data_IF_231597854630
#
_entry.id   IF_231597854630
#
_cell.length_a   1.000
_cell.length_b   1.000
_cell.length_c   1.000
_cell.angle_alpha   90.00
_cell.angle_beta   90.00
_cell.angle_gamma   90.00
#
_symmetry.space_group_name_H-M   'P 1'
#
loop_
_entity.id
_entity.type
_entity.pdbx_description
1 polymer ?
#
# COMPACT_ATOMS: atom_id res chain seq x y z
N UNK A 1 -21.03 -1.21 -10.41
CA UNK A 1 -20.69 -0.65 -8.55
C UNK A 1 -21.09 -1.80 -7.93
N UNK A 2 -21.75 -2.84 -8.38
CA UNK A 2 -22.29 -4.12 -7.33
C UNK A 2 -20.83 -4.76 -7.24
N UNK A 3 -19.87 -5.28 -8.31
CA UNK A 3 -18.93 -5.89 -8.15
C UNK A 3 -17.45 -5.02 -7.26
N UNK A 4 -17.62 -3.98 -7.05
CA UNK A 4 -16.39 -3.09 -6.06
C UNK A 4 -17.05 -3.34 -4.62
N UNK A 5 -18.11 -3.89 -4.51
CA UNK A 5 -18.63 -3.71 -2.93
C UNK A 5 -18.03 -5.20 -2.70
N UNK A 6 -18.62 -6.18 -3.67
CA UNK A 6 -18.46 -7.55 -3.37
C UNK A 6 -16.71 -7.78 -2.76
N UNK A 7 -15.92 -6.82 -3.71
CA UNK A 7 -14.76 -7.45 -3.38
C UNK A 7 -14.14 -6.96 -2.23
N UNK A 8 -14.62 -5.59 -1.81
CA UNK A 8 -14.52 -4.95 -0.61
C UNK A 8 -14.78 -5.75 0.46
N UNK A 9 -15.80 -6.62 0.56
CA UNK A 9 -16.05 -7.85 1.70
C UNK A 9 -15.79 -8.75 1.44
N UNK A 10 -15.08 -9.31 0.15
CA UNK A 10 -14.23 -10.42 0.20
C UNK A 10 -12.80 -10.02 0.84
N UNK A 11 -12.31 -8.79 0.65
CA UNK A 11 -11.49 -8.74 1.16
C UNK A 11 -11.11 -8.22 3.07
N UNK A 12 -12.29 -7.63 3.29
CA UNK A 12 -12.58 -7.65 5.09
C UNK A 12 -12.65 -9.47 5.27
N UNK A 13 -13.75 -9.81 4.64
CA UNK A 13 -13.69 -11.16 5.20
C UNK A 13 -12.65 -12.39 4.87
N UNK A 14 -11.44 -11.98 4.15
CA UNK A 14 -10.06 -12.77 3.93
C UNK A 14 -9.19 -11.85 5.35
N UNK A 15 -9.25 -10.96 5.74
CA UNK A 15 -8.48 -10.15 6.87
C UNK A 15 -8.69 -10.72 7.86
N UNK A 16 -10.39 -10.68 8.11
CA UNK A 16 -10.72 -11.89 9.16
C UNK A 16 -10.64 -12.93 9.35
N UNK A 17 -10.30 -13.80 8.60
CA UNK A 17 -10.14 -15.13 8.56
C UNK A 17 -8.66 -15.40 8.66
N UNK A 18 -7.62 -14.44 7.77
CA UNK A 18 -6.25 -14.78 8.00
C UNK A 18 -5.33 -13.48 7.96
N UNK A 19 -5.76 -13.42 10.07
CA UNK A 19 -4.74 -12.10 10.33
C UNK A 19 -3.51 -12.26 9.93
N UNK A 20 -2.61 -11.25 10.25
CA UNK A 20 -1.37 -10.91 10.01
C UNK A 20 -0.13 -12.01 11.20
N UNK A 21 -0.90 -12.33 11.69
CA UNK A 21 -0.39 -13.56 12.75
C UNK A 21 -0.64 -14.62 12.97
N UNK A 22 -1.52 -15.07 11.82
CA UNK A 22 -1.62 -16.63 11.30
C UNK A 22 -0.91 -17.58 11.24
N UNK A 23 -0.96 -18.70 11.61
CA UNK A 23 -0.05 -20.18 12.05
C UNK A 23 0.41 -20.16 10.17
N UNK A 24 -0.45 -20.33 9.13
CA UNK A 24 -0.15 -21.10 8.01
C UNK A 24 0.06 -20.31 6.67
N UNK A 25 -1.30 -19.12 6.75
CA UNK A 25 -1.38 -18.40 6.24
C UNK A 25 -1.51 -16.50 6.25
N UNK A 26 -1.01 -15.71 6.10
CA UNK A 26 -1.09 -14.79 6.54
C UNK A 26 -1.20 -13.39 5.12
N UNK A 27 -2.41 -12.23 5.24
CA UNK A 27 -2.64 -11.48 4.57
C UNK A 27 -2.05 -10.30 5.03
N UNK A 28 -1.15 -9.54 4.48
CA UNK A 28 -0.30 -8.86 4.85
C UNK A 28 -0.28 -7.70 4.35
N UNK A 29 -0.82 -7.49 3.10
CA UNK A 29 -1.39 -6.39 2.81
C UNK A 29 -2.69 -6.70 2.06
N UNK A 30 -3.82 -5.84 2.07
CA UNK A 30 -5.27 -6.15 1.12
C UNK A 30 -5.71 -4.82 0.78
N UNK A 31 -6.14 -4.64 -0.94
CA UNK A 31 -6.47 -3.70 -1.29
C UNK A 31 -7.11 -4.20 -2.49
N UNK A 32 -8.03 -2.91 -3.20
CA UNK A 32 -9.15 -3.20 -4.36
C UNK A 32 -8.00 -3.55 -5.61
N UNK A 33 -7.25 -3.59 -5.69
CA UNK A 33 -5.83 -3.32 -6.78
C UNK A 33 -4.77 -4.35 -6.21
N UNK A 34 -4.61 -4.86 -4.99
CA UNK A 34 -3.17 -5.72 -5.06
C UNK A 34 -3.59 -6.47 -4.08
N UNK A 35 -3.24 -7.68 -3.41
CA UNK A 35 -3.58 -8.17 -2.30
C UNK A 35 -1.95 -9.08 -2.01
N UNK A 36 -1.56 -9.07 -1.24
CA UNK A 36 0.20 -9.43 -0.97
C UNK A 36 -0.49 -10.46 0.53
N UNK A 37 0.43 -11.96 0.00
CA UNK A 37 -0.14 -12.40 1.14
C UNK A 37 1.16 -13.58 1.64
N UNK A 38 1.15 -14.53 2.95
CA UNK A 38 2.14 -15.26 3.44
C UNK A 38 2.23 -16.21 3.87
N UNK A 39 2.37 -17.32 3.38
CA UNK A 39 2.13 -18.46 3.53
C UNK A 39 3.86 -18.95 4.19
N UNK A 40 3.30 -19.90 5.26
CA UNK A 40 4.49 -20.55 6.33
C UNK A 40 4.55 -22.05 6.46
N UNK A 41 5.33 -22.04 5.11
CA UNK A 41 6.11 -24.10 5.30
C UNK A 41 6.50 -24.41 6.49
N UNK A 42 6.57 -25.73 6.14
CA UNK A 42 6.87 -27.03 7.37
C UNK A 42 7.84 -26.74 8.07
N UNK A 43 9.14 -25.94 7.16
CA UNK A 43 10.26 -25.98 7.65
C UNK A 43 10.16 -23.93 8.30
N UNK A 44 9.38 -23.47 8.86
CA UNK A 44 9.23 -22.07 9.02
C UNK A 44 9.74 -20.79 7.67
N UNK A 45 9.89 -21.73 6.97
CA UNK A 45 9.85 -20.81 4.95
C UNK A 45 9.07 -20.15 4.79
N UNK A 46 9.24 -18.75 5.17
CA UNK A 46 7.97 -17.64 4.52
C UNK A 46 8.19 -17.31 3.27
N UNK A 47 6.85 -18.04 2.21
CA UNK A 47 6.27 -17.46 1.19
C UNK A 47 5.44 -16.30 0.71
N UNK A 48 6.20 -15.58 0.14
CA UNK A 48 5.15 -14.12 -0.20
C UNK A 48 4.68 -14.79 -1.69
N UNK A 49 3.56 -14.62 -1.71
CA UNK A 49 2.87 -14.28 -2.95
C UNK A 49 1.93 -13.23 -2.64
N UNK A 50 1.60 -12.61 -4.10
CA UNK A 50 1.27 -11.48 -4.43
C UNK A 50 0.17 -11.75 -5.63
N UNK A 51 -1.10 -10.77 -5.33
CA UNK A 51 -2.01 -11.10 -6.56
C UNK A 51 -2.26 -9.38 -7.01
N UNK A 52 -2.63 -9.26 -8.36
CA UNK A 52 -2.92 -7.74 -8.89
C UNK A 52 -4.27 -7.98 -9.59
N UNK A 53 -5.30 -7.09 -8.98
CA UNK A 53 -6.85 -6.93 -9.00
C UNK A 53 -6.53 -6.30 -10.13
N UNK A 54 -7.08 -6.89 -11.78
CA UNK A 54 -7.31 -5.97 -12.77
C UNK A 54 -8.57 -5.15 -12.24
N UNK A 55 -9.04 -4.49 -13.87
CA UNK A 55 -10.25 -3.52 -13.71
C UNK A 55 -11.47 -4.72 -14.41
N UNK A 56 -10.76 -5.49 -14.97
CA UNK A 56 -11.49 -6.73 -15.45
C UNK A 56 -12.21 -8.30 -14.46
N UNK A 57 -11.85 -7.47 -13.21
CA UNK A 57 -12.29 -8.35 -12.24
C UNK A 57 -13.66 -8.52 -11.98
N UNK A 58 -14.84 -9.51 -11.91
CA UNK A 58 -14.17 -10.71 -12.00
C UNK A 58 -14.20 -11.06 -13.01
N UNK A 59 -14.22 -10.61 -13.75
CA UNK A 59 -14.40 -11.72 -15.78
C UNK A 59 -12.80 -12.01 -15.61
N UNK A 60 -11.86 -11.44 -15.51
CA UNK A 60 -10.92 -12.46 -15.36
C UNK A 60 -10.69 -12.43 -13.98
N UNK A 61 -9.66 -13.79 -13.74
CA UNK A 61 -9.00 -13.67 -12.55
C UNK A 61 -7.98 -13.07 -12.10
N UNK A 62 -7.58 -12.79 -11.08
CA UNK A 62 -6.39 -12.14 -10.81
C UNK A 62 -5.28 -12.37 -10.89
N UNK A 63 -4.00 -11.76 -11.09
CA UNK A 63 -2.81 -12.26 -11.76
C UNK A 63 -1.99 -12.41 -10.38
N UNK A 64 -1.60 -13.49 -9.95
CA UNK A 64 -0.65 -14.03 -9.32
C UNK A 64 0.89 -13.89 -9.74
N UNK A 65 1.61 -13.71 -8.57
CA UNK A 65 2.98 -13.74 -8.78
C UNK A 65 3.38 -14.03 -7.37
N UNK A 66 4.81 -14.94 -7.24
CA UNK A 66 5.59 -15.66 -5.81
C UNK A 66 6.96 -15.25 -6.24
N UNK A 67 7.45 -14.99 -5.19
CA UNK A 67 8.91 -13.92 -5.11
C UNK A 67 9.93 -15.52 -5.08
N UNK A 68 9.81 -16.47 -4.92
CA UNK A 68 10.12 -17.72 -4.72
C UNK A 68 10.38 -18.26 -6.27
N UNK A 69 11.65 -19.10 -6.28
CA UNK A 69 11.98 -19.84 -7.68
C UNK A 69 11.63 -21.28 -7.22
N UNK A 70 10.64 -22.01 -6.76
CA UNK A 70 10.23 -23.10 -6.64
C UNK A 70 9.02 -23.61 -7.30
N UNK A 71 9.78 -24.67 -8.47
CA UNK A 71 8.92 -25.25 -9.49
C UNK A 71 7.06 -25.35 -8.48
N UNK A 72 7.62 -25.84 -7.57
CA UNK A 72 6.14 -26.71 -7.04
C UNK A 72 4.97 -25.20 -6.66
N UNK A 73 5.35 -24.10 -6.67
CA UNK A 73 4.96 -22.82 -6.27
C UNK A 73 4.42 -21.91 -7.73
N UNK A 74 5.34 -22.07 -8.38
CA UNK A 74 4.93 -21.72 -9.93
C UNK A 74 4.37 -22.26 -10.52
N UNK A 75 3.46 -23.28 -10.65
CA UNK A 75 2.88 -24.59 -10.82
C UNK A 75 1.28 -23.56 -10.34
N UNK A 76 0.81 -23.44 -8.85
CA UNK A 76 0.06 -23.32 -8.27
C UNK A 76 -0.29 -21.71 -8.63
N UNK A 77 0.53 -20.73 -8.80
CA UNK A 77 0.66 -19.54 -9.70
C UNK A 77 -0.24 -19.46 -10.91
N UNK A 78 0.34 -20.63 -12.05
CA UNK A 78 -0.16 -20.50 -13.15
C UNK A 78 -1.75 -21.14 -13.38
N UNK A 79 -2.43 -22.01 -12.24
CA UNK A 79 -3.50 -22.62 -12.24
C UNK A 79 -4.38 -21.86 -11.85
N UNK A 80 -3.93 -20.61 -10.90
CA UNK A 80 -4.97 -19.16 -10.21
C UNK A 80 -4.97 -18.64 -11.28
N UNK A 81 -4.14 -18.28 -12.39
CA UNK A 81 -4.36 -17.85 -13.35
C UNK A 81 -5.34 -18.15 -15.09
N UNK A 82 -5.50 -19.47 -14.67
CA UNK A 82 -6.20 -19.77 -15.54
C UNK A 82 -7.79 -20.54 -15.49
N UNK A 83 -7.87 -20.23 -14.37
CA UNK A 83 -9.57 -20.13 -13.23
C UNK A 83 -10.74 -19.73 -14.29
N UNK A 84 -11.88 -20.00 -14.22
CA UNK A 84 -13.00 -19.14 -14.83
C UNK A 84 -14.43 -19.55 -13.77
N UNK A 85 -15.11 -18.24 -14.34
CA UNK A 85 -16.72 -18.52 -13.52
C UNK A 85 -16.10 -17.97 -12.65
N UNK A 86 -17.18 -18.63 -11.19
CA UNK A 86 -16.66 -18.54 -9.93
C UNK A 86 -15.17 -18.37 -9.16
N UNK A 87 -14.67 -19.06 -9.95
CA UNK A 87 -13.03 -19.39 -9.36
C UNK A 87 -12.28 -18.16 -9.24
N UNK A 88 -12.97 -17.24 -10.11
CA UNK A 88 -12.05 -15.77 -10.30
C UNK A 88 -12.29 -15.22 -9.28
N UNK A 89 -13.26 -15.27 -8.42
CA UNK A 89 -13.40 -14.24 -7.27
C UNK A 89 -12.52 -14.63 -6.04
N UNK A 90 -11.97 -13.93 -5.65
CA UNK A 90 -10.85 -13.53 -4.76
C UNK A 90 -10.65 -14.51 -3.72
N UNK A 91 -12.13 -14.50 -2.61
CA UNK A 91 -11.91 -15.80 -1.32
C UNK A 91 -11.65 -17.12 -1.94
N UNK A 92 -12.32 -17.37 -3.54
CA UNK A 92 -12.04 -18.60 -4.02
C UNK A 92 -11.01 -18.62 -4.83
N UNK A 93 -10.06 -17.72 -5.25
CA UNK A 93 -8.52 -17.95 -5.52
C UNK A 93 -7.79 -18.26 -4.19
N UNK A 94 -7.76 -17.54 -3.06
CA UNK A 94 -6.97 -17.69 -1.50
C UNK A 94 -7.37 -19.43 -1.41
N UNK A 95 -8.78 -19.24 -1.12
CA UNK A 95 -9.03 -21.24 -0.80
C UNK A 95 -8.13 -22.18 -1.79
N UNK A 96 -8.08 -22.06 -3.03
CA UNK A 96 -7.66 -22.98 -4.09
C UNK A 96 -5.88 -22.51 -3.84
N UNK A 97 -5.54 -21.30 -3.51
CA UNK A 97 -4.16 -21.33 -3.08
C UNK A 97 -3.67 -21.72 -1.91
N UNK A 98 -4.44 -21.70 -1.04
CA UNK A 98 -3.78 -22.56 0.81
C UNK A 98 -4.22 -23.65 0.64
N UNK A 99 -5.36 -24.00 -0.31
CA UNK A 99 -5.22 -25.66 -0.14
C UNK A 99 -4.34 -26.21 -1.14
N UNK A 100 -3.92 -25.76 -2.02
CA UNK A 100 -3.06 -26.91 -2.96
C UNK A 100 -1.30 -26.11 -2.38
N UNK A 101 -1.28 -24.87 -1.48
CA UNK A 101 0.09 -24.87 -0.57
C UNK A 101 0.32 -25.98 0.77
N UNK A 102 -0.82 -26.01 0.84
CA UNK A 102 -0.93 -26.58 1.96
C UNK A 102 -0.58 -28.77 1.84
N UNK A 103 -1.38 -29.00 0.35
CA UNK A 103 -1.19 -30.24 -0.46
C UNK A 103 0.51 -30.18 -0.72
N UNK A 104 0.87 -29.58 -1.48
CA UNK A 104 2.38 -29.16 -1.65
C UNK A 104 3.23 -29.63 -0.50
N UNK A 105 3.14 -28.96 0.62
CA UNK A 105 3.82 -28.64 1.78
C UNK A 105 3.58 -29.98 3.23
N UNK A 106 2.10 -30.80 2.16
CA UNK A 106 1.67 -31.94 3.26
C UNK A 106 1.24 -31.92 4.77
N UNK A 107 0.71 -30.54 4.98
CA UNK A 107 0.18 -29.75 6.00
C UNK A 107 -1.36 -30.11 5.93
N UNK A 108 -1.97 -29.86 7.13
CA UNK A 108 -3.79 -30.33 7.38
C UNK A 108 -3.91 -28.92 6.59
N UNK A 109 -4.90 -28.70 6.38
CA UNK A 109 -6.29 -27.45 6.06
C UNK A 109 -6.16 -26.47 7.27
N UNK A 110 -6.19 -25.46 6.77
CA UNK A 110 -6.75 -24.55 8.09
C UNK A 110 -8.66 -24.25 8.22
N UNK A 111 -8.53 -24.45 9.33
CA UNK A 111 -10.19 -24.69 9.80
C UNK A 111 -11.24 -23.25 8.85
N UNK A 112 -10.57 -22.40 9.19
CA UNK A 112 -10.58 -21.23 8.08
C UNK A 112 -11.62 -21.72 6.97
N UNK A 113 -10.73 -22.27 6.51
CA UNK A 113 -11.31 -22.57 4.75
C UNK A 113 -12.82 -22.64 4.48
N UNK A 114 -13.28 -23.16 5.71
CA UNK A 114 -14.77 -23.84 6.02
C UNK A 114 -15.65 -22.56 6.75
N UNK A 115 -14.30 -20.98 7.12
CA UNK A 115 -15.57 -19.79 7.58
C UNK A 115 -15.41 -19.14 5.98
N UNK A 116 -14.58 -19.40 5.05
CA UNK A 116 -15.01 -19.10 3.77
C UNK A 116 -16.13 -19.80 2.60
N UNK A 117 -16.40 -20.70 2.93
CA UNK A 117 -17.59 -21.85 2.18
C UNK A 117 -18.95 -20.89 3.31
N UNK A 118 -19.20 -20.64 4.48
CA UNK A 118 -20.39 -19.71 5.31
C UNK A 118 -20.47 -18.23 4.45
N UNK A 119 -19.30 -17.62 4.19
CA UNK A 119 -19.48 -16.53 3.74
C UNK A 119 -19.75 -16.10 2.27
N UNK A 120 -19.84 -17.24 1.40
CA UNK A 120 -20.19 -17.39 0.08
C UNK A 120 -21.44 -18.31 0.01
N UNK A 121 -22.25 -18.57 1.20
CA UNK A 121 -23.36 -18.98 0.90
C UNK A 121 -24.21 -18.01 1.28
N UNK A 122 -23.93 -16.39 2.06
CA UNK A 122 -24.52 -15.41 2.68
C UNK A 122 -25.10 -14.98 1.26
N UNK A 123 -26.07 -14.98 0.40
CA UNK A 123 -26.66 -13.96 -0.86
C UNK A 123 -28.04 -14.02 -0.54
N UNK A 124 -28.49 -12.68 -0.60
CA UNK A 124 -29.79 -12.73 -0.39
C UNK A 124 -30.73 -12.56 0.40
N UNK A 125 -30.87 -12.25 1.74
CA UNK A 125 -32.24 -12.50 2.61
C UNK A 125 -32.55 -13.06 3.60
N UNK A 126 -31.79 -13.63 5.08
CA UNK A 126 -31.85 -12.94 6.37
C UNK A 126 -30.56 -13.69 6.84
N UNK A 127 -30.52 -12.62 8.09
CA UNK A 127 -29.58 -12.80 8.89
C UNK A 127 -30.32 -13.35 10.08
N UNK A 128 -29.99 -14.23 10.56
CA UNK A 128 -30.44 -14.81 11.97
C UNK A 128 -29.64 -13.83 12.91
N UNK A 129 -29.69 -13.20 13.85
CA UNK A 129 -28.85 -12.44 14.83
C UNK A 129 -28.22 -13.60 15.09
N UNK A 130 -26.88 -13.76 15.20
CA UNK A 130 -26.05 -14.69 16.04
C UNK A 130 -24.30 -14.51 15.75
N UNK A 131 -23.93 -13.58 16.05
CA UNK A 131 -22.75 -12.72 16.89
C UNK A 131 -22.97 -12.11 18.16
N UNK A 132 -23.81 -12.99 19.09
CA UNK A 132 -23.69 -12.07 20.38
C UNK A 132 -23.15 -12.96 21.25
N UNK A 133 -21.75 -12.79 21.04
CA UNK A 133 -20.98 -13.85 22.17
C UNK A 133 -21.13 -13.48 23.62
N UNK A 134 -21.08 -14.31 24.83
CA UNK A 134 -21.69 -14.18 26.10
C UNK A 134 -21.11 -13.13 27.26
N UNK A 135 -21.85 -12.18 27.46
CA UNK A 135 -21.14 -11.76 28.43
C UNK A 135 -21.33 -12.61 29.82
N UNK A 136 -20.03 -13.28 30.06
CA UNK A 136 -20.12 -13.76 31.96
C UNK A 136 -20.46 -12.89 32.60
N UNK A 137 -21.75 -12.98 33.18
CA UNK A 137 -21.68 -12.17 34.78
C UNK A 137 -21.10 -13.07 35.42
N UNK A 138 -19.84 -12.19 36.01
CA UNK A 138 -19.55 -12.46 37.38
C UNK A 138 -19.83 -11.27 38.54
N UNK A 139 -20.51 -11.03 39.09
CA UNK A 139 -21.02 -10.07 39.92
C UNK A 139 -20.15 -10.50 41.50
N UNK A 140 -19.36 -10.02 41.92
CA UNK A 140 -18.42 -9.75 43.48
C UNK A 140 -18.31 -8.22 44.17
N UNK A 141 -19.58 -7.63 44.34
CA UNK A 141 -19.31 -5.98 44.66
C UNK A 141 -17.99 -6.33 46.11
N UNK A 142 -17.08 -4.88 45.76
CA UNK A 142 -16.64 -4.05 46.42
C UNK A 142 -15.64 -3.23 46.27
N UNK A 143 -16.22 -2.10 46.86
CA UNK A 143 -16.08 -0.70 46.81
C UNK A 143 -14.83 -0.48 47.84
N UNK A 144 -13.51 0.00 47.49
CA UNK A 144 -12.58 1.24 48.04
C UNK A 144 -12.53 2.16 46.95
N UNK A 145 -12.66 3.00 47.17
CA UNK A 145 -11.83 4.56 47.22
C UNK A 145 -10.45 4.36 47.59
N UNK A 146 -9.33 4.73 45.94
CA UNK A 146 -8.46 5.29 46.44
C UNK A 146 -8.01 6.11 45.11
N UNK A 147 -8.68 7.18 45.45
CA UNK A 147 -7.53 8.29 44.81
C UNK A 147 -6.42 8.58 44.70
N UNK A 148 -5.67 8.22 43.54
CA UNK A 148 -4.28 8.89 44.05
C UNK A 148 -4.48 9.14 42.19
N UNK A 149 -3.80 10.13 42.08
CA UNK A 149 -3.22 11.37 41.27
C UNK A 149 -2.68 10.99 39.66
N UNK A 150 -3.21 10.47 38.87
CA UNK A 150 -2.39 10.48 37.74
C UNK A 150 -3.25 11.72 36.59
N UNK A 151 -3.12 12.86 37.16
CA UNK A 151 -3.46 14.12 36.76
C UNK A 151 -2.92 14.19 35.10
N UNK A 152 -3.05 13.35 34.29
CA UNK A 152 -2.43 14.02 32.78
C UNK A 152 -2.67 15.19 32.41
N UNK A 153 -1.75 16.27 33.20
CA UNK A 153 -2.42 17.59 32.20
C UNK A 153 -2.58 17.25 30.80
N UNK A 154 -3.64 17.78 30.37
CA UNK A 154 -4.35 18.10 29.05
C UNK A 154 -3.59 19.40 29.03
N UNK A 155 -2.14 19.46 28.31
CA UNK A 155 -1.45 20.34 27.71
C UNK A 155 -2.51 21.09 26.82
N UNK A 156 -3.47 21.73 27.11
CA UNK A 156 -4.14 23.00 26.62
C UNK A 156 -2.92 24.12 26.48
N UNK A 157 -1.91 23.52 24.94
CA UNK A 157 -1.04 24.26 24.89
C UNK A 157 -2.02 25.80 23.88
N UNK A 158 -3.13 26.75 25.03
CA UNK A 158 -3.84 28.00 24.78
C UNK A 158 -2.81 29.19 24.92
N UNK A 159 -1.10 29.00 24.23
CA UNK A 159 -0.43 29.75 23.96
C UNK A 159 -0.29 30.33 22.73
N UNK A 160 -1.28 31.01 22.54
CA UNK A 160 -1.59 32.15 21.40
C UNK A 160 -0.37 32.40 19.91
N UNK A 161 -0.35 31.32 19.28
CA UNK A 161 0.43 32.07 17.64
C UNK A 161 -0.55 31.19 16.67
N UNK A 162 -0.94 29.97 16.66
CA UNK A 162 -1.21 29.83 15.48
C UNK A 162 -2.67 29.44 15.15
N UNK A 163 -4.00 29.89 15.60
CA UNK A 163 -4.92 30.04 14.73
C UNK A 163 -5.06 30.72 13.22
N UNK A 164 -4.06 31.43 13.26
CA UNK A 164 -3.78 31.95 12.03
C UNK A 164 -3.19 31.41 10.97
N UNK A 165 -3.00 30.04 11.33
CA UNK A 165 -2.25 29.34 9.97
C UNK A 165 -3.16 27.70 9.35
N UNK A 166 -4.14 27.78 10.02
CA UNK A 166 -5.43 26.80 9.30
C UNK A 166 -6.09 26.97 8.66
N UNK A 167 -6.29 28.56 8.09
CA UNK A 167 -6.65 29.12 6.90
C UNK A 167 -6.62 28.62 5.89
N UNK A 168 -5.36 28.29 5.11
CA UNK A 168 -5.17 28.35 3.64
C UNK A 168 -5.26 26.44 3.24
N UNK A 169 -6.23 25.86 3.83
CA UNK A 169 -6.27 24.30 3.24
C UNK A 169 -7.83 24.36 2.67
N UNK A 170 -8.05 23.55 1.69
CA UNK A 170 -9.12 22.79 0.92
C UNK A 170 -10.33 22.25 2.06
N UNK A 171 -11.57 22.27 1.91
CA UNK A 171 -12.66 21.89 2.69
C UNK A 171 -12.19 20.53 2.53
N UNK A 172 -11.97 19.62 1.45
CA UNK A 172 -11.89 18.26 1.66
C UNK A 172 -10.63 17.56 2.13
N UNK A 173 -9.65 18.67 1.88
CA UNK A 173 -8.23 17.93 2.53
C UNK A 173 -8.70 18.41 3.88
N UNK A 174 -8.97 19.32 4.93
CA UNK A 174 -9.20 18.99 5.92
C UNK A 174 -10.49 18.05 6.54
N UNK A 175 -11.19 17.33 5.65
CA UNK A 175 -12.37 16.69 6.07
C UNK A 175 -10.98 15.32 6.56
N UNK A 176 -10.35 15.25 5.16
CA UNK A 176 -9.88 13.94 5.05
C UNK A 176 -9.25 14.16 6.69
N UNK A 177 -8.26 15.27 6.88
CA UNK A 177 -7.11 15.24 7.82
C UNK A 177 -8.16 14.84 9.02
N UNK A 178 -9.24 15.41 9.50
CA UNK A 178 -10.18 14.95 10.55
C UNK A 178 -10.25 13.58 10.30
N UNK A 179 -11.15 12.97 9.35
CA UNK A 179 -10.96 11.42 8.91
C UNK A 179 -10.48 10.69 9.83
N UNK A 180 -9.49 10.71 8.94
CA UNK A 180 -8.00 10.31 9.36
C UNK A 180 -7.09 10.50 10.98
N UNK A 181 -7.51 11.07 11.96
CA UNK A 181 -7.54 11.68 13.52
C UNK A 181 -8.40 10.60 14.50
N UNK A 182 -9.93 10.64 13.74
CA UNK A 182 -10.93 10.05 14.16
C UNK A 182 -10.58 8.31 14.16
N UNK A 183 -10.21 8.17 13.11
CA UNK A 183 -9.73 6.77 12.72
C UNK A 183 -8.70 5.60 13.70
N UNK A 184 -7.84 6.95 13.98
CA UNK A 184 -6.71 6.86 14.35
C UNK A 184 -6.72 6.58 16.02
N UNK A 185 -7.78 7.25 16.41
CA UNK A 185 -8.07 7.55 17.65
C UNK A 185 -8.87 5.97 17.88
N UNK A 186 -10.28 5.91 17.09
CA UNK A 186 -10.82 4.24 17.22
C UNK A 186 -10.12 3.33 17.41
N UNK A 187 -8.75 2.96 16.13
CA UNK A 187 -7.94 2.19 16.15
C UNK A 187 -6.95 1.94 17.32
N UNK A 188 -6.34 3.22 18.18
CA UNK A 188 -6.02 3.25 19.54
C UNK A 188 -6.18 2.25 20.86
N UNK A 189 -8.19 2.95 20.90
CA UNK A 189 -8.80 2.35 21.97
C UNK A 189 -9.32 0.68 21.20
N UNK A 190 -8.97 0.00 19.96
CA UNK A 190 -9.39 -1.09 19.52
C UNK A 190 -7.80 -2.03 20.08
N UNK A 191 -6.98 -1.52 20.14
CA UNK A 191 -5.57 -2.22 20.17
C UNK A 191 -4.97 -2.43 19.12
N UNK A 192 -5.51 -2.16 17.84
CA UNK A 192 -5.61 -2.58 16.15
C UNK A 192 -4.59 -1.23 15.57
N UNK A 193 -3.53 -1.04 16.59
CA UNK A 193 -3.02 -0.05 15.89
C UNK A 193 -1.78 -0.25 14.86
N UNK A 194 -1.86 0.49 13.67
CA UNK A 194 -1.02 -0.11 12.36
C UNK A 194 0.23 1.34 12.66
N UNK A 195 1.65 0.54 12.78
CA UNK A 195 2.75 1.01 13.01
C UNK A 195 3.13 2.01 14.09
N UNK A 196 3.56 2.46 14.17
CA UNK A 196 4.35 3.23 15.64
C UNK A 196 3.81 4.90 15.74
N UNK A 197 3.50 5.44 16.65
CA UNK A 197 2.94 6.31 17.03
C UNK A 197 3.96 7.75 16.82
N UNK A 198 4.94 7.84 16.54
CA UNK A 198 5.76 8.10 16.09
C UNK A 198 5.64 9.19 14.51
N UNK A 199 5.54 7.54 14.05
CA UNK A 199 6.07 7.07 12.25
C UNK A 199 3.90 8.14 11.99
N UNK A 200 3.48 7.60 12.41
CA UNK A 200 1.77 7.96 12.27
C UNK A 200 1.70 9.74 12.79
N UNK A 201 1.63 10.12 13.39
CA UNK A 201 2.17 11.69 13.68
C UNK A 201 2.69 12.71 12.69
N UNK A 202 3.87 11.74 12.59
CA UNK A 202 5.00 12.23 11.51
C UNK A 202 4.36 11.86 10.20
N UNK A 203 3.30 11.14 9.75
CA UNK A 203 2.88 10.96 8.29
C UNK A 203 2.03 12.15 8.31
N UNK A 204 0.81 12.44 9.31
CA UNK A 204 -0.03 13.18 9.64
C UNK A 204 0.51 14.92 9.34
N UNK A 205 1.82 15.04 9.67
CA UNK A 205 2.20 16.44 9.95
C UNK A 205 2.62 16.51 8.19
N UNK A 206 2.95 15.58 7.64
CA UNK A 206 3.95 15.61 6.03
C UNK A 206 2.28 15.53 5.06
N UNK A 207 1.66 14.86 5.54
CA UNK A 207 -0.03 15.08 4.69
C UNK A 207 -0.22 16.23 4.73
N UNK A 208 -0.43 16.82 6.20
CA UNK A 208 -0.49 18.20 6.22
C UNK A 208 0.12 19.63 5.44
N UNK A 209 1.23 19.15 5.05
CA UNK A 209 2.91 20.08 5.03
C UNK A 209 1.87 20.25 3.32
N UNK A 210 2.24 18.49 2.90
CA UNK A 210 1.71 18.31 1.45
C UNK A 210 0.32 19.38 1.08
N UNK A 211 -0.52 19.10 1.34
CA UNK A 211 -1.88 19.95 1.52
C UNK A 211 -1.85 21.34 1.17
N UNK A 212 -0.53 22.15 2.58
CA UNK A 212 -0.36 23.25 2.00
C UNK A 212 0.21 23.99 1.14
N UNK A 213 1.10 22.67 0.71
CA UNK A 213 2.16 23.19 -0.32
C UNK A 213 1.67 23.79 -1.59
N UNK A 214 2.56 24.73 -2.59
CA UNK A 214 1.56 25.72 -3.39
C UNK A 214 2.18 24.51 -4.68
N UNK A 215 3.16 23.71 -4.74
CA UNK A 215 3.10 22.28 -5.77
C UNK A 215 1.78 21.92 -6.06
N UNK A 216 1.10 21.11 -4.60
CA UNK A 216 0.37 20.65 -4.46
C UNK A 216 -1.41 21.29 -5.05
N UNK A 217 -1.23 22.58 -4.72
CA UNK A 217 -2.37 22.94 -4.95
C UNK A 217 -2.53 23.92 -6.55
N UNK A 218 -1.29 24.00 -7.15
CA UNK A 218 -1.29 24.16 -8.47
C UNK A 218 -1.29 23.24 -9.24
N UNK A 219 -1.50 21.89 -8.62
CA UNK A 219 -1.89 20.61 -9.60
C UNK A 219 -1.19 19.98 -9.87
N UNK A 220 0.30 20.30 -9.27
CA UNK A 220 1.76 19.73 -10.21
C UNK A 220 1.51 18.31 -9.84
N UNK A 221 1.21 18.01 -9.01
CA UNK A 221 0.96 16.51 -8.74
C UNK A 221 -0.35 16.35 -7.24
N UNK A 222 -1.15 15.54 -7.43
CA UNK A 222 -2.19 15.01 -6.66
C UNK A 222 -1.67 13.81 -5.47
N UNK A 223 -2.71 13.91 -4.82
CA UNK A 223 -2.61 12.27 -3.34
C UNK A 223 -3.34 11.79 -2.96
N UNK A 224 -3.63 10.80 -3.32
CA UNK A 224 -4.84 9.75 -2.66
C UNK A 224 -4.09 8.76 -1.45
N UNK A 225 -4.78 8.13 -0.65
CA UNK A 225 -4.47 7.41 0.41
C UNK A 225 -5.01 6.06 0.36
N UNK A 226 -4.22 5.30 -0.16
CA UNK A 226 -4.74 3.78 -0.35
C UNK A 226 -5.67 3.31 0.98
N UNK A 227 -6.97 3.12 0.97
CA UNK A 227 -7.52 2.19 1.57
C UNK A 227 -7.78 3.67 3.47
N UNK A 228 -8.14 4.84 3.06
CA UNK A 228 -7.65 5.74 4.33
C UNK A 228 -6.54 5.43 5.06
N UNK A 229 -5.22 4.90 4.68
CA UNK A 229 -4.01 4.44 5.20
C UNK A 229 -3.35 5.38 4.80
N UNK A 230 -2.32 6.03 5.96
CA UNK A 230 -1.40 6.96 6.21
C UNK A 230 -0.59 6.33 5.82
N UNK A 231 -0.04 4.88 5.52
CA UNK A 231 0.75 4.18 5.14
C UNK A 231 1.41 4.11 3.89
N UNK A 232 0.19 4.10 3.00
CA UNK A 232 0.34 3.96 1.99
C UNK A 232 -0.40 5.02 0.97
N UNK A 233 0.27 5.38 0.54
CA UNK A 233 -0.15 6.96 -0.80
C UNK A 233 0.00 6.77 -2.40
N UNK A 234 -0.54 7.09 -3.20
CA UNK A 234 -0.89 6.80 -4.29
C UNK A 234 -0.78 8.49 -5.02
N UNK A 235 0.44 8.84 -5.82
CA UNK A 235 0.67 10.00 -6.23
C UNK A 235 0.39 10.06 -7.63
N UNK A 236 -0.07 10.80 -8.01
CA UNK A 236 -0.20 11.34 -9.44
C UNK A 236 0.36 12.81 -9.94
N UNK A 237 1.63 12.56 -10.62
CA UNK A 237 2.36 13.27 -10.75
C UNK A 237 1.75 13.82 -12.53
N UNK A 238 1.08 14.93 -12.77
CA UNK A 238 0.68 15.74 -13.55
C UNK A 238 1.18 16.98 -14.64
N UNK A 239 2.14 17.37 -13.55
CA UNK A 239 2.89 18.42 -14.77
C UNK A 239 4.00 18.18 -14.45
N UNK A 240 5.10 18.08 -15.55
CA UNK A 240 6.44 17.90 -15.51
C UNK A 240 7.10 18.96 -16.11
N UNK A 241 8.23 18.90 -16.59
CA UNK A 241 8.94 20.46 -16.83
C UNK A 241 8.98 20.31 -18.64
N UNK A 242 7.95 21.70 -19.04
CA UNK A 242 7.36 21.66 -20.41
C UNK A 242 8.23 21.29 -21.67
N UNK A 243 9.36 22.01 -21.64
CA UNK A 243 10.28 21.37 -22.32
C UNK A 243 10.90 20.09 -22.12
N UNK A 244 11.08 19.02 -21.58
CA UNK A 244 11.21 18.10 -21.83
C UNK A 244 10.33 16.69 -22.50
N UNK A 245 10.98 16.19 -23.24
CA UNK A 245 9.90 15.08 -23.85
C UNK A 245 8.78 14.21 -23.17
N UNK A 246 9.14 14.23 -21.82
CA UNK A 246 8.24 13.45 -20.88
C UNK A 246 6.96 14.18 -21.20
N UNK A 247 6.98 15.88 -21.25
CA UNK A 247 6.02 16.48 -21.30
C UNK A 247 4.89 16.13 -22.30
N UNK A 248 5.39 16.27 -23.66
CA UNK A 248 4.76 15.48 -24.68
C UNK A 248 4.12 14.37 -24.90
N UNK A 249 4.67 13.33 -23.99
CA UNK A 249 4.82 12.08 -23.78
C UNK A 249 3.71 11.91 -22.82
N UNK A 250 3.06 12.31 -22.06
CA UNK A 250 2.37 13.12 -20.88
C UNK A 250 0.77 13.51 -22.04
N UNK A 251 1.18 14.20 -22.42
CA UNK A 251 -0.12 14.60 -23.72
C UNK A 251 -0.56 13.89 -24.60
N UNK A 252 0.41 12.50 -25.06
CA UNK A 252 -0.07 11.85 -25.93
C UNK A 252 -0.64 10.25 -25.10
N UNK A 253 -0.80 10.20 -23.50
CA UNK A 253 -1.16 9.29 -23.24
C UNK A 253 -2.35 10.10 -22.86
N UNK A 254 -2.55 11.26 -22.48
CA UNK A 254 -4.13 11.55 -22.27
C UNK A 254 -4.70 11.51 -23.59
N UNK A 255 -4.42 11.64 -24.43
CA UNK A 255 -5.00 11.15 -26.00
C UNK A 255 -5.44 10.03 -26.63
N UNK A 256 -4.59 9.19 -26.15
CA UNK A 256 -4.22 7.69 -26.44
C UNK A 256 -5.18 6.93 -25.22
N UNK A 257 -4.74 6.81 -24.22
CA UNK A 257 -5.71 6.13 -23.04
C UNK A 257 -6.06 6.83 -21.97
N UNK A 258 -6.18 8.36 -22.06
CA UNK A 258 -7.47 8.72 -21.32
C UNK A 258 -6.51 9.04 -20.02
N UNK A 259 -5.28 8.65 -19.62
CA UNK A 259 -4.72 9.12 -18.54
C UNK A 259 -3.41 10.13 -18.77
N UNK A 260 -3.53 11.16 -18.07
CA UNK A 260 -2.67 12.41 -18.23
C UNK A 260 -1.64 12.55 -17.22
N UNK A 261 -1.24 11.70 -15.99
CA UNK A 261 -0.10 11.57 -15.02
C UNK A 261 1.07 10.10 -15.15
N UNK A 262 1.59 10.62 -13.89
CA UNK A 262 2.47 9.16 -13.78
C UNK A 262 1.93 8.83 -12.64
N UNK A 263 1.41 7.74 -12.37
CA UNK A 263 1.41 7.10 -10.91
C UNK A 263 2.45 6.32 -9.92
N UNK A 264 2.84 7.07 -9.14
CA UNK A 264 3.91 6.95 -8.34
C UNK A 264 2.90 6.20 -6.69
N UNK A 265 3.47 4.84 -5.88
CA UNK A 265 3.44 4.57 -5.09
C UNK A 265 4.19 4.56 -3.89
N UNK A 266 3.88 5.36 -2.65
CA UNK A 266 4.78 5.70 -1.40
C UNK A 266 4.26 4.36 -0.56
N UNK A 267 5.05 3.59 0.03
CA UNK A 267 4.83 2.62 0.95
C UNK A 267 6.16 3.06 2.19
N UNK A 268 5.34 3.59 3.80
CA UNK A 268 5.99 3.80 4.82
C UNK A 268 5.89 2.61 5.43
N UNK A 269 7.06 2.83 6.68
CA UNK A 269 7.13 1.74 7.41
C UNK A 269 6.75 2.43 8.55
N UNK A 270 7.07 1.32 9.89
CA UNK A 270 6.39 1.58 11.00
C UNK A 270 7.84 2.59 11.48
N UNK A 271 8.94 2.53 10.45
CA UNK A 271 10.24 3.27 11.21
C UNK A 271 10.80 4.65 10.56
N UNK A 272 9.86 4.91 10.06
CA UNK A 272 9.54 6.34 9.28
C UNK A 272 9.15 7.46 10.46
N UNK A 273 10.30 8.73 10.45
CA UNK A 273 10.99 8.76 9.04
C UNK A 273 12.65 8.66 9.21
N UNK A 274 13.13 7.39 10.00
CA UNK A 274 14.26 7.20 10.54
C UNK A 274 14.83 5.75 9.11
N UNK A 275 13.66 5.46 8.61
CA UNK A 275 14.18 4.64 6.90
C UNK A 275 13.40 5.54 6.30
N UNK A 276 13.88 5.55 4.65
CA UNK A 276 13.05 5.86 3.75
C UNK A 276 11.85 5.08 3.13
N UNK A 277 10.89 6.17 2.73
CA UNK A 277 9.72 5.23 2.12
C UNK A 277 10.29 4.67 0.90
N UNK A 278 9.21 3.34 0.33
CA UNK A 278 10.13 2.44 -0.41
C UNK A 278 8.89 3.23 -1.52
N UNK A 279 9.30 3.92 -2.88
CA UNK A 279 8.63 4.46 -3.88
C UNK A 279 9.11 3.95 -5.24
N UNK A 280 7.92 3.47 -5.60
CA UNK A 280 7.94 3.33 -7.17
C UNK A 280 6.64 3.62 -8.24
N UNK A 281 7.07 3.64 -9.62
CA UNK A 281 6.22 3.72 -10.85
C UNK A 281 5.09 2.56 -10.84
N UNK A 282 3.82 3.29 -10.63
CA UNK A 282 2.85 1.91 -11.03
C UNK A 282 2.41 1.87 -12.42
N UNK A 283 2.42 3.12 -12.91
CA UNK A 283 1.62 3.30 -14.25
C UNK A 283 2.36 5.02 -14.74
N UNK A 284 2.73 5.15 -15.96
CA UNK A 284 2.83 4.01 -16.95
C UNK A 284 4.23 3.73 -17.12
N UNK A 285 4.00 2.43 -18.11
CA UNK A 285 5.72 2.29 -18.31
C UNK A 285 6.31 3.01 -19.17
N UNK A 286 7.81 3.21 -18.31
CA UNK A 286 8.90 4.44 -18.62
C UNK A 286 10.33 3.55 -18.68
N UNK A 287 10.74 4.00 -20.03
CA UNK A 287 12.24 3.98 -20.10
C UNK A 287 12.90 5.03 -19.83
N UNK A 288 14.30 5.12 -19.12
CA UNK A 288 14.97 5.81 -18.27
C UNK A 288 14.78 6.54 -17.49
N UNK A 289 15.05 7.99 -17.07
CA UNK A 289 14.79 8.73 -15.71
C UNK A 289 14.61 7.94 -14.69
N UNK A 290 16.16 7.03 -14.55
CA UNK A 290 16.87 5.67 -13.33
C UNK A 290 15.21 5.06 -12.87
N UNK A 291 14.10 4.62 -13.87
CA UNK A 291 13.08 3.66 -13.54
C UNK A 291 13.96 2.44 -13.53
N UNK A 292 13.97 1.65 -12.73
CA UNK A 292 14.49 -0.01 -13.23
C UNK A 292 13.07 -0.99 -13.46
N UNK A 293 13.45 -2.09 -13.57
CA UNK A 293 12.76 -3.24 -14.22
C UNK A 293 11.46 -2.96 -12.76
N UNK A 294 10.26 -3.72 -13.09
CA UNK A 294 9.24 -3.41 -12.15
C UNK A 294 8.55 -1.99 -11.35
N UNK A 295 9.69 -0.99 -12.08
CA UNK A 295 8.66 -0.04 -11.45
C UNK A 295 9.73 0.49 -10.04
N UNK A 296 10.71 -0.23 -10.03
CA UNK A 296 11.75 0.63 -8.89
C UNK A 296 12.52 2.00 -9.15
N UNK A 297 12.60 2.73 -8.51
CA UNK A 297 13.68 4.11 -8.90
C UNK A 297 14.83 4.14 -8.40
N UNK A 298 15.80 4.44 -9.04
CA UNK A 298 17.15 4.34 -8.53
C UNK A 298 17.76 6.21 -8.39
N UNK A 299 17.35 5.95 -7.04
CA UNK A 299 18.05 7.59 -6.87
C UNK A 299 18.79 7.21 -4.77
N UNK A 300 19.65 7.94 -4.48
CA UNK A 300 20.27 7.71 -3.11
C UNK A 300 19.81 8.11 -2.29
N UNK A 301 18.75 9.02 -2.13
CA UNK A 301 17.75 9.52 -1.31
C UNK A 301 17.40 8.68 -0.85
N UNK A 302 16.33 7.71 -1.87
CA UNK A 302 15.65 6.59 -1.23
C UNK A 302 16.57 5.26 -0.78
N UNK A 303 17.49 5.60 -0.62
CA UNK A 303 18.60 4.13 0.43
C UNK A 303 18.84 4.47 1.76
N UNK A 304 19.15 3.76 2.45
CA UNK A 304 19.56 4.06 3.64
C UNK A 304 21.16 4.67 3.72
N UNK A 305 22.05 4.89 3.09
CA UNK A 305 22.95 5.76 2.58
C UNK A 305 22.75 6.74 2.26
N UNK A 306 21.96 7.40 1.60
CA UNK A 306 21.38 8.93 1.27
C UNK A 306 20.23 9.27 2.10
N UNK A 307 19.20 8.35 2.77
CA UNK A 307 18.22 8.91 3.21
C UNK A 307 18.65 9.99 4.41
N UNK A 308 17.68 11.14 4.73
CA UNK A 308 17.53 11.57 5.81
C UNK A 308 15.89 11.85 6.13
N UNK A 309 15.91 11.95 7.56
CA UNK A 309 14.74 12.14 8.04
C UNK A 309 14.34 13.47 8.03
N UNK A 310 14.81 14.51 7.57
CA UNK A 310 14.60 16.02 7.27
C UNK A 310 14.18 16.59 5.96
N UNK A 311 14.36 15.40 5.07
CA UNK A 311 13.60 15.33 4.06
C UNK A 311 11.81 15.09 4.04
N UNK A 312 11.20 16.14 3.37
CA UNK A 312 9.65 16.08 2.98
C UNK A 312 9.24 15.40 2.17
N UNK A 313 8.10 14.79 2.10
CA UNK A 313 7.60 13.95 1.23
C UNK A 313 7.29 14.93 0.14
N UNK A 314 6.63 16.29 0.08
CA UNK A 314 6.97 17.47 -0.77
C UNK A 314 8.05 17.08 -1.74
N UNK A 315 9.36 17.48 -0.61
CA UNK A 315 10.21 17.27 -1.34
C UNK A 315 10.83 16.34 -2.33
N UNK A 316 10.66 14.71 -1.76
CA UNK A 316 10.99 13.60 -2.42
C UNK A 316 10.23 13.88 -3.56
N UNK A 317 8.50 14.07 -3.77
CA UNK A 317 7.89 14.03 -4.94
C UNK A 317 8.27 14.94 -6.16
N UNK A 318 8.94 16.07 -5.94
CA UNK A 318 9.32 16.78 -6.80
C UNK A 318 10.64 16.78 -7.25
N UNK A 319 11.72 15.79 -6.75
CA UNK A 319 13.06 15.63 -7.05
C UNK A 319 13.16 14.01 -7.64
N UNK A 320 11.53 13.70 -7.47
CA UNK A 320 11.75 12.49 -8.01
C UNK A 320 11.03 13.12 -10.03
N UNK A 321 9.75 13.83 -9.48
CA UNK A 321 10.02 14.55 -11.38
C UNK A 321 10.73 15.33 -11.68
N UNK A 322 11.92 15.63 -11.14
CA UNK A 322 12.96 16.51 -11.42
C UNK A 322 14.08 15.16 -11.63
N UNK A 323 13.92 14.17 -11.10
CA UNK A 323 14.85 12.84 -11.75
C UNK A 323 14.75 12.10 -13.03
N UNK A 324 13.62 12.37 -13.18
CA UNK A 324 12.71 11.52 -14.19
C UNK A 324 12.74 12.18 -15.31
N UNK A 325 12.95 13.66 -15.33
CA UNK A 325 13.27 14.56 -16.37
C UNK A 325 14.53 14.76 -16.96
N UNK A 326 15.48 14.75 -15.95
CA UNK A 326 16.82 14.49 -15.72
C UNK A 326 17.34 13.43 -16.50
N UNK A 327 16.66 12.49 -16.07
CA UNK A 327 16.99 11.11 -16.52
C UNK A 327 17.03 10.68 -17.83
N UNK A 328 16.10 11.91 -18.71
CA UNK A 328 15.47 11.34 -19.74
C UNK A 328 14.30 10.38 -20.30
N UNK A 329 13.64 10.33 -19.01
CA UNK A 329 12.29 9.34 -18.92
C UNK A 329 11.36 9.63 -20.64
N UNK A 330 11.18 8.40 -20.87
CA UNK A 330 10.38 8.43 -21.79
C UNK A 330 9.43 7.22 -21.53
N UNK A 331 7.89 7.65 -22.17
CA UNK A 331 6.80 6.99 -22.18
C UNK A 331 6.23 5.85 -23.12
N UNK A 332 6.75 4.70 -22.80
CA UNK A 332 6.40 3.44 -23.60
C UNK A 332 5.05 3.12 -24.06
N UNK A 333 4.69 3.26 -25.24
CA UNK A 333 3.43 3.18 -25.95
C UNK A 333 3.10 1.74 -26.52
N UNK A 334 4.56 1.52 -26.61
CA UNK A 334 4.42 -0.10 -27.27
C UNK A 334 5.63 -1.26 -26.83
N UNK A 335 5.44 -1.94 -26.60
CA UNK A 335 5.94 -3.20 -26.16
C UNK A 335 5.87 -4.45 -24.95
N UNK A 336 5.84 -5.50 -25.29
CA UNK A 336 5.06 -6.25 -24.01
C UNK A 336 3.92 -5.73 -22.99
N UNK A 337 3.55 -6.55 -22.32
CA UNK A 337 2.62 -6.85 -21.61
C UNK A 337 3.26 -6.87 -20.12
N UNK A 338 4.51 -6.30 -19.67
CA UNK A 338 4.95 -6.52 -18.70
C UNK A 338 4.92 -5.69 -17.98
N UNK A 339 3.94 -5.89 -17.13
CA UNK A 339 3.66 -4.80 -15.99
C UNK A 339 4.28 -4.19 -14.89
N UNK A 340 4.31 -3.09 -14.24
CA UNK A 340 5.41 -3.21 -13.03
C UNK A 340 4.43 -3.16 -11.94
N UNK A 341 5.10 -3.98 -11.23
CA UNK A 341 4.24 -4.96 -10.25
C UNK A 341 5.48 -4.58 -8.63
N UNK A 342 4.84 -4.65 -7.38
CA UNK A 342 5.42 -4.42 -5.87
C UNK A 342 6.49 -5.10 -5.88
N UNK A 343 6.27 -6.43 -6.07
CA UNK A 343 7.62 -7.17 -6.13
C UNK A 343 8.37 -7.21 -6.87
N UNK A 344 8.72 -7.16 -8.26
CA UNK A 344 9.74 -6.86 -9.22
C UNK A 344 10.41 -5.39 -8.98
N UNK A 345 9.81 -4.55 -8.58
CA UNK A 345 10.11 -3.28 -7.66
C UNK A 345 11.02 -3.50 -6.97
N UNK A 346 10.30 -4.02 -5.78
CA UNK A 346 11.25 -4.72 -4.23
C UNK A 346 12.54 -5.05 -4.71
N UNK A 347 12.62 -6.57 -5.74
CA UNK A 347 13.51 -6.89 -5.77
C UNK A 347 14.66 -6.44 -6.90
N UNK A 348 14.20 -5.56 -8.05
CA UNK A 348 15.32 -4.52 -8.87
C UNK A 348 15.76 -3.69 -7.46
N UNK A 349 15.09 -2.76 -6.53
CA UNK A 349 15.55 -1.90 -5.84
C UNK A 349 16.62 -2.59 -4.52
N UNK A 350 16.15 -3.80 -4.18
CA UNK A 350 17.11 -4.89 -3.08
C UNK A 350 18.62 -4.74 -3.96
N UNK A 351 17.92 -5.40 -5.46
CA UNK A 351 19.60 -5.91 -6.34
C UNK A 351 20.74 -4.10 -6.44
N UNK A 352 19.81 -3.34 -6.55
CA UNK A 352 20.42 -1.98 -6.69
C UNK A 352 20.98 -1.35 -5.34
N UNK A 353 20.47 -1.56 -4.12
CA UNK A 353 21.43 -1.24 -2.44
C UNK A 353 22.81 -1.71 -2.73
N UNK A 354 22.92 -3.34 -3.03
CA UNK A 354 23.63 -4.54 -3.36
C UNK A 354 24.75 -3.77 -4.51
N UNK A 355 24.60 -3.05 -5.01
CA UNK A 355 25.68 -2.99 -6.23
C UNK A 355 25.80 -1.67 -6.12
N UNK A 356 25.39 -0.88 -5.18
CA UNK A 356 25.64 0.92 -4.85
C UNK A 356 26.60 0.69 -3.70
N UNK A 357 26.05 -0.21 -2.41
CA UNK A 357 26.78 -0.58 -1.64
C UNK A 357 28.09 -1.26 -2.04
N UNK A 358 28.15 -1.71 -2.95
CA UNK A 358 29.80 -2.21 -3.63
C UNK A 358 30.82 -1.31 -4.26
N UNK A 359 29.66 -0.63 -5.31
CA UNK A 359 30.59 0.20 -6.41
C UNK A 359 30.37 2.10 -6.06
N UNK A 360 29.49 2.59 -4.94
CA UNK A 360 29.81 3.51 -4.41
C UNK A 360 28.35 4.52 -5.41
N UNK A 361 28.05 5.65 -5.33
CA UNK A 361 26.84 6.34 -5.94
C UNK A 361 27.35 7.38 -6.80
N UNK A 362 27.56 7.01 -7.66
CA UNK A 362 27.76 8.18 -8.93
C UNK A 362 26.89 9.45 -9.11
N UNK A 363 27.60 10.79 -9.00
CA UNK A 363 26.36 12.00 -9.69
C UNK A 363 27.11 12.23 -10.73
N UNK A 364 26.32 12.12 -12.11
CA UNK A 364 26.69 12.72 -12.96
C UNK A 364 27.47 13.75 -13.10
N UNK A 365 27.95 14.27 -13.60
CA UNK A 365 28.36 15.72 -14.08
C UNK A 365 27.78 16.53 -14.15
N UNK A 366 27.43 18.46 -13.83
CA UNK A 366 26.17 19.16 -13.88
C UNK A 366 26.23 19.54 -15.82
N UNK A 367 26.79 18.63 -16.39
CA UNK A 367 26.73 19.53 -17.57
C UNK A 367 26.02 18.28 -18.82
N UNK A 368 25.33 17.02 -18.47
CA UNK A 368 24.64 16.17 -19.21
C UNK A 368 23.33 16.79 -19.26
N UNK A 369 23.22 17.56 -18.09
CA UNK A 369 21.56 18.34 -18.10
C UNK A 369 20.63 18.98 -19.52
#
# INVERSE_FOLDING_TARGET
MACLNSLKQDIRALEASFPKNHERFQVVAASVDELTCRFIGRNGKKIEIHANITETYPSTPPVWFSDTEDPSITNIVELLTNTTGRDNHLLQQVKILVTELCKVHSLPEPAELETIDYFQQADVGNLPDLLQAPQQHSEEEDETDVDDDMQMEIDDDTGSSEKSKEDDLSVENHATLERLRQNQRQDYLRGSVSGSVQATDRLMKELREVYRSESYRRGVFCVELVNDSLYEWNVMLRIVDSDSPLHSDLTLLKEKEGKDHILLNILFKENYPFEPPFIRVVNPMISGGYVLGGGAICMELLTRQGWSSAYTVEAIILQIAATLVKGKARIQFSGNKAQYSLSRAQASFKSLVQIHEKNGWFTPPKEDG
#
